data_IF_429474410018
#
_entry.id   IF_429474410018
#
_cell.length_a   1.000
_cell.length_b   1.000
_cell.length_c   1.000
_cell.angle_alpha   90.00
_cell.angle_beta   90.00
_cell.angle_gamma   90.00
#
_symmetry.space_group_name_H-M   'P 1'
#
loop_
_entity.id
_entity.type
_entity.pdbx_description
1 polymer ?
#
# COMPACT_ATOMS: atom_id res chain seq x y z
N UNK A 1 12.40 -0.50 5.29
CA UNK A 1 11.96 -1.54 4.74
C UNK A 1 10.91 -0.86 3.80
N UNK A 2 10.78 -1.46 2.62
CA UNK A 2 9.73 -1.19 1.23
C UNK A 2 8.86 -1.41 1.31
N UNK A 3 7.42 -0.29 1.19
CA UNK A 3 6.34 -0.50 1.10
C UNK A 3 6.16 0.15 -0.13
N UNK A 4 5.19 -1.04 -1.30
CA UNK A 4 4.42 -0.77 -1.98
C UNK A 4 2.79 -0.40 -2.41
N UNK A 5 2.61 0.21 -2.47
CA UNK A 5 1.04 0.39 -2.58
C UNK A 5 0.38 0.96 -3.66
N UNK A 6 -0.43 0.11 -4.07
CA UNK A 6 -0.82 0.01 -5.61
C UNK A 6 -2.36 0.40 -5.46
N UNK A 7 -2.50 1.91 -6.15
CA UNK A 7 -3.49 2.59 -5.68
C UNK A 7 -3.10 3.79 -4.88
N UNK A 8 -3.28 5.10 -5.69
CA UNK A 8 -2.84 6.08 -5.29
C UNK A 8 -3.95 7.13 -4.66
N UNK A 9 -5.53 6.73 -4.69
CA UNK A 9 -6.79 7.18 -4.09
C UNK A 9 -6.51 7.58 -2.56
N UNK A 10 -7.44 7.67 -2.14
CA UNK A 10 -7.95 8.29 -0.56
C UNK A 10 -7.15 6.83 0.49
N UNK A 11 -7.59 5.85 -0.12
CA UNK A 11 -6.71 4.89 0.87
C UNK A 11 -5.55 4.78 1.03
N UNK A 12 -4.89 4.37 -0.30
CA UNK A 12 -3.84 4.03 -0.88
C UNK A 12 -2.65 5.43 -0.27
N UNK A 13 -2.91 6.25 -0.48
CA UNK A 13 -2.14 7.13 0.06
C UNK A 13 -2.08 8.04 1.29
N UNK A 14 -3.17 7.42 1.89
CA UNK A 14 -3.19 7.37 3.87
C UNK A 14 -2.44 6.31 3.87
N UNK A 15 -2.62 4.96 3.35
CA UNK A 15 -2.04 3.47 4.30
C UNK A 15 -0.24 4.03 3.62
N UNK A 16 0.37 4.92 2.75
CA UNK A 16 1.45 5.10 2.15
C UNK A 16 2.02 6.03 3.69
N UNK A 17 1.14 6.73 3.47
CA UNK A 17 1.66 7.93 4.66
C UNK A 17 1.94 7.28 6.33
N UNK A 18 1.21 6.76 6.76
CA UNK A 18 1.53 5.71 7.85
C UNK A 18 2.72 5.24 7.50
N UNK A 19 2.96 4.39 6.40
CA UNK A 19 4.33 3.88 5.76
C UNK A 19 5.36 4.14 6.27
N UNK A 20 5.51 5.89 5.78
CA UNK A 20 6.44 6.52 5.70
C UNK A 20 6.90 7.16 6.90
N UNK A 21 5.44 7.64 7.60
CA UNK A 21 5.58 8.07 9.31
C UNK A 21 6.24 6.97 9.96
N UNK A 22 5.98 6.17 9.54
CA UNK A 22 7.42 4.85 10.88
C UNK A 22 8.27 4.57 10.25
N UNK A 23 9.00 5.16 8.94
CA UNK A 23 9.88 5.35 8.75
C UNK A 23 10.58 4.15 7.44
N UNK A 24 9.13 3.59 6.58
CA UNK A 24 9.78 2.52 5.51
C UNK A 24 9.68 3.65 4.09
N UNK A 25 10.29 3.22 3.60
CA UNK A 25 10.65 3.79 1.99
C UNK A 25 9.48 3.42 1.41
N UNK A 26 8.50 4.23 0.80
CA UNK A 26 7.01 3.96 0.11
C UNK A 26 6.95 4.16 -1.80
N UNK A 27 6.74 3.67 -2.09
CA UNK A 27 6.33 3.69 -3.41
C UNK A 27 4.79 3.63 -3.79
N UNK A 28 4.42 4.45 -4.64
CA UNK A 28 2.96 4.59 -4.75
C UNK A 28 2.75 4.31 -6.30
N UNK A 29 2.08 3.54 -6.89
CA UNK A 29 1.80 2.91 -7.77
C UNK A 29 0.35 3.21 -8.34
N UNK A 30 0.04 4.04 -9.33
CA UNK A 30 -1.05 4.44 -10.52
C UNK A 30 -1.40 4.64 -11.39
N UNK A 31 -1.29 3.61 -12.28
CA UNK A 31 -2.10 3.74 -13.67
C UNK A 31 -3.27 4.95 -13.94
N UNK A 32 -3.89 5.68 -13.31
CA UNK A 32 -5.13 6.52 -13.62
C UNK A 32 -4.50 7.79 -13.79
N UNK A 33 -4.32 8.60 -14.61
CA UNK A 33 -3.66 9.69 -15.14
C UNK A 33 -3.96 10.76 -14.08
N UNK A 34 -2.59 11.46 -12.90
CA UNK A 34 -2.84 12.64 -12.55
C UNK A 34 -2.82 11.97 -11.27
N UNK A 35 -3.32 10.75 -10.89
CA UNK A 35 -3.45 10.03 -9.54
C UNK A 35 -2.65 10.19 -8.60
N UNK A 36 -0.94 9.59 -9.26
CA UNK A 36 -0.30 10.17 -8.52
C UNK A 36 0.05 11.27 -8.09
N UNK A 37 -0.01 12.28 -8.64
CA UNK A 37 0.22 13.64 -8.88
C UNK A 37 -0.29 14.25 -7.71
N UNK A 38 -1.93 13.92 -7.62
CA UNK A 38 -2.98 13.99 -6.67
C UNK A 38 -2.75 13.97 -5.32
N UNK A 39 -1.77 12.24 -5.21
CA UNK A 39 -1.94 11.79 -4.06
C UNK A 39 -0.44 12.56 -3.55
N UNK A 40 0.50 12.90 -4.15
CA UNK A 40 1.65 14.18 -3.92
C UNK A 40 1.01 15.38 -3.28
N UNK A 41 0.72 15.69 -3.95
CA UNK A 41 0.35 16.78 -3.54
C UNK A 41 -0.89 17.08 -1.99
N UNK A 42 -1.67 15.88 -2.07
CA UNK A 42 -2.16 15.51 -0.81
C UNK A 42 -1.18 14.95 0.73
N UNK A 43 -0.15 15.01 0.22
CA UNK A 43 0.71 14.31 1.16
C UNK A 43 1.73 15.88 1.39
N UNK A 44 1.56 16.95 0.80
CA UNK A 44 2.53 17.77 1.07
C UNK A 44 1.82 18.87 1.95
N UNK A 45 0.44 19.00 1.53
CA UNK A 45 -0.57 19.40 2.41
C UNK A 45 -0.90 18.93 3.47
N UNK A 46 -0.65 17.75 3.82
CA UNK A 46 -0.34 17.05 5.14
C UNK A 46 0.10 17.34 6.02
N UNK A 47 1.26 17.30 5.39
CA UNK A 47 2.52 17.26 6.47
C UNK A 47 2.50 18.71 6.50
N UNK A 48 2.35 19.56 5.69
CA UNK A 48 2.70 21.30 5.80
C UNK A 48 1.64 21.54 6.49
N UNK A 49 0.53 20.79 6.92
CA UNK A 49 -0.79 21.40 8.20
C UNK A 49 -0.28 20.89 9.31
N UNK A 50 0.60 19.04 9.49
CA UNK A 50 1.39 19.15 10.72
C UNK A 50 2.87 19.62 11.54
N UNK A 51 3.41 20.51 10.40
CA UNK A 51 4.22 21.24 9.91
C UNK A 51 4.10 22.84 10.92
N UNK A 52 2.40 23.26 10.54
CA UNK A 52 1.89 24.34 11.16
C UNK A 52 1.60 24.10 12.52
N UNK A 53 0.64 23.38 12.60
CA UNK A 53 0.17 22.54 14.36
C UNK A 53 1.22 21.87 15.31
N UNK A 54 2.74 22.31 14.76
CA UNK A 54 4.16 21.61 15.58
C UNK A 54 4.16 20.49 15.99
N UNK A 55 3.06 19.67 15.34
CA UNK A 55 3.10 17.89 15.16
C UNK A 55 4.17 17.45 14.70
N UNK A 56 5.27 17.45 13.63
CA UNK A 56 6.24 17.47 13.04
C UNK A 56 7.13 18.94 12.70
N UNK A 57 8.44 18.66 12.26
CA UNK A 57 9.36 19.95 12.54
C UNK A 57 9.33 19.37 10.78
N UNK A 58 9.92 20.90 9.94
CA UNK A 58 10.39 20.93 8.53
C UNK A 58 11.14 20.08 8.02
N UNK A 59 12.38 19.23 9.08
CA UNK A 59 13.27 18.50 8.29
C UNK A 59 12.91 17.10 8.05
N UNK A 60 11.75 16.75 9.48
CA UNK A 60 11.20 15.65 9.91
C UNK A 60 10.16 15.67 8.33
N UNK A 61 9.33 16.27 7.67
CA UNK A 61 8.45 16.96 7.03
C UNK A 61 9.66 16.20 5.24
N UNK A 62 10.87 16.63 5.98
CA UNK A 62 11.06 16.84 4.42
C UNK A 62 11.85 15.63 4.46
N UNK A 63 12.79 14.68 5.45
CA UNK A 63 13.15 13.71 5.10
C UNK A 63 11.73 12.27 5.05
N UNK A 64 10.36 12.47 5.67
CA UNK A 64 9.46 11.72 5.34
C UNK A 64 8.97 11.58 3.53
N UNK A 65 9.58 12.86 2.91
CA UNK A 65 8.64 13.01 1.45
C UNK A 65 9.89 12.62 0.88
N UNK A 66 11.04 12.52 1.45
CA UNK A 66 12.21 11.89 0.75
C UNK A 66 12.30 10.20 0.86
N UNK A 67 11.53 10.16 1.40
CA UNK A 67 11.72 8.42 1.02
C UNK A 67 9.98 7.94 0.47
N UNK A 68 9.42 9.05 -0.38
CA UNK A 68 7.97 8.56 -1.12
C UNK A 68 8.61 9.04 -2.63
N UNK A 69 8.12 7.98 -3.09
CA UNK A 69 8.39 7.72 -4.68
C UNK A 69 6.66 7.55 -5.33
N UNK A 70 6.88 8.25 -6.19
CA UNK A 70 5.28 8.08 -7.24
C UNK A 70 5.40 7.83 -8.43
N UNK A 71 4.96 6.93 -8.77
CA UNK A 71 5.08 6.26 -10.09
C UNK A 71 3.67 5.59 -11.39
N UNK A 72 3.71 5.77 -12.28
CA UNK A 72 3.08 5.20 -13.14
C UNK A 72 3.40 3.66 -14.00
N UNK A 73 4.64 3.62 -13.91
CA UNK A 73 5.28 2.26 -13.92
C UNK A 73 5.51 1.30 -12.65
N UNK A 74 4.78 0.26 -12.74
CA UNK A 74 4.69 -0.98 -12.06
C UNK A 74 6.04 -1.47 -11.98
N UNK A 75 6.97 -1.16 -12.46
CA UNK A 75 8.27 -1.71 -12.07
C UNK A 75 8.78 -1.50 -11.09
N UNK A 76 8.37 -0.26 -10.53
CA UNK A 76 8.61 0.70 -8.72
C UNK A 76 8.77 0.19 -7.99
N UNK A 77 7.53 -0.78 -7.82
CA UNK A 77 7.31 -2.02 -6.74
C UNK A 77 8.78 -3.50 -6.92
N UNK A 78 9.51 -3.51 -7.92
CA UNK A 78 10.61 -4.24 -7.47
C UNK A 78 11.33 -3.97 -6.03
N UNK A 79 11.68 -4.99 -5.32
CA UNK A 79 12.21 -4.84 -4.31
C UNK A 79 11.75 -4.73 -3.37
N UNK A 80 9.72 -4.46 -2.98
CA UNK A 80 9.20 -4.17 -2.40
C UNK A 80 9.62 -5.61 -1.39
N UNK A 81 9.08 -5.25 -0.05
CA UNK A 81 9.03 -6.31 0.94
C UNK A 81 7.50 -6.71 1.69
N UNK A 82 6.92 -5.50 1.68
CA UNK A 82 5.07 -5.14 1.69
C UNK A 82 5.11 -4.58 0.50
N UNK A 83 3.86 -5.49 -0.37
CA UNK A 83 2.50 -4.80 -1.13
C UNK A 83 1.24 -4.51 -0.20
N UNK A 84 0.40 -2.88 -0.54
CA UNK A 84 -0.66 -2.98 -0.31
C UNK A 84 -1.55 -2.98 -1.23
N UNK A 85 -2.44 -3.59 -2.18
CA UNK A 85 -3.18 -3.26 -3.17
C UNK A 85 -4.41 -2.11 -2.60
N UNK A 86 -4.98 -1.04 -2.68
CA UNK A 86 -5.67 -0.46 -2.48
C UNK A 86 -6.64 0.34 -4.07
N UNK A 87 -6.99 -0.44 -4.84
CA UNK A 87 -7.63 -0.24 -6.16
C UNK A 87 -9.02 -0.22 -6.13
N UNK A 88 -9.01 0.31 -6.97
CA UNK A 88 -10.83 -0.41 -7.46
C UNK A 88 -11.48 -1.58 -6.77
N UNK A 89 -12.56 -1.33 -6.07
CA UNK A 89 -13.15 -2.94 -5.59
C UNK A 89 -13.83 -3.56 -6.69
N UNK A 90 -13.10 -3.98 -7.66
CA UNK A 90 -13.16 -5.05 -8.57
C UNK A 90 -12.44 -6.74 -8.60
N UNK A 91 -13.19 -7.36 -8.76
CA UNK A 91 -12.26 -8.91 -8.87
C UNK A 91 -11.59 -8.82 -9.59
N UNK A 92 -11.85 -8.80 -11.27
CA UNK A 92 -11.35 -9.42 -12.07
C UNK A 92 -10.02 -7.83 -11.90
N UNK A 93 -10.49 -6.89 -11.82
CA UNK A 93 -9.14 -5.79 -11.61
C UNK A 93 -8.39 -5.92 -11.27
N UNK A 94 -8.37 -6.48 -9.84
CA UNK A 94 -7.20 -6.63 -8.51
C UNK A 94 -6.59 -7.73 -9.10
N UNK A 95 -7.03 -8.77 -9.20
CA UNK A 95 -7.02 -10.45 -9.92
C UNK A 95 -5.66 -9.99 -10.85
N UNK A 96 -6.16 -9.14 -12.34
CA UNK A 96 -5.36 -9.34 -13.31
C UNK A 96 -3.91 -8.12 -12.69
N UNK A 97 -4.57 -6.99 -11.63
CA UNK A 97 -2.94 -6.32 -11.23
C UNK A 97 -2.07 -7.36 -10.35
N UNK A 98 -2.35 -8.00 -9.15
CA UNK A 98 -1.52 -8.99 -8.61
C UNK A 98 -1.06 -10.47 -10.17
N UNK A 99 -1.39 -10.44 -10.70
CA UNK A 99 -0.37 -11.64 -11.54
C UNK A 99 0.04 -10.65 -12.25
N UNK A 100 0.26 -9.20 -12.57
CA UNK A 100 1.40 -8.98 -12.87
C UNK A 100 2.45 -7.95 -11.88
N UNK A 101 2.00 -7.99 -10.99
CA UNK A 101 2.84 -7.70 -9.37
C UNK A 101 3.51 -8.91 -9.31
N UNK A 102 2.86 -9.91 -9.10
CA UNK A 102 3.64 -11.01 -8.38
C UNK A 102 5.19 -11.51 -8.72
N UNK A 103 5.21 -11.34 -10.13
CA UNK A 103 6.36 -12.14 -10.80
C UNK A 103 7.31 -10.35 -10.61
N UNK A 104 7.10 -9.35 -9.96
CA UNK A 104 7.86 -8.31 -9.68
C UNK A 104 8.64 -8.36 -8.46
N UNK A 105 7.93 -9.51 -7.32
CA UNK A 105 7.90 -9.45 -6.21
C UNK A 105 9.24 -10.37 -5.65
N UNK A 106 10.18 -10.04 -4.49
CA UNK A 106 10.72 -11.00 -4.34
C UNK A 106 10.02 -12.25 -3.89
N UNK A 107 10.27 -13.55 -3.44
CA UNK A 107 9.86 -14.43 -2.90
C UNK A 107 9.29 -15.03 -1.76
N UNK A 108 10.16 -13.88 -0.86
CA UNK A 108 9.76 -13.51 0.73
C UNK A 108 8.87 -12.13 0.99
N UNK A 109 8.38 -11.28 0.14
CA UNK A 109 7.72 -10.19 0.18
C UNK A 109 6.22 -10.70 0.38
N UNK A 110 5.10 -9.51 0.93
CA UNK A 110 4.15 -10.19 1.04
C UNK A 110 3.30 -9.15 0.71
N UNK A 111 2.54 -10.46 -0.42
CA UNK A 111 1.45 -9.36 -0.75
C UNK A 111 -0.13 -8.92 -0.25
N UNK A 112 -0.42 -8.29 0.01
CA UNK A 112 -1.50 -7.90 0.44
C UNK A 112 -2.93 -6.56 -0.04
N UNK A 113 -3.77 -7.23 0.27
CA UNK A 113 -5.07 -6.36 0.11
C UNK A 113 -5.73 -5.36 0.99
N UNK A 114 -6.26 -4.45 0.60
CA UNK A 114 -7.16 -3.57 1.39
C UNK A 114 -8.22 -4.09 1.53
N UNK A 115 -9.21 -4.67 0.66
CA UNK A 115 -10.28 -5.45 0.14
C UNK A 115 -11.19 -5.39 1.69
N UNK A 116 -12.36 -4.82 1.55
CA UNK A 116 -13.41 -4.80 2.57
C UNK A 116 -15.03 -6.03 2.18
N UNK A 117 -14.67 -6.49 1.35
CA UNK A 117 -15.71 -6.79 0.87
C UNK A 117 -15.66 -8.14 -0.25
N UNK A 118 -14.70 -8.48 -1.19
CA UNK A 118 -13.68 -9.45 -1.41
C UNK A 118 -13.31 -10.49 -1.04
N UNK A 119 -13.61 -11.79 -1.83
CA UNK A 119 -13.13 -12.94 -0.48
C UNK A 119 -11.49 -12.97 -0.82
N UNK A 120 -10.80 -12.65 0.36
CA UNK A 120 -8.71 -13.38 0.23
C UNK A 120 -8.39 -14.83 -0.75
N UNK A 121 -9.73 -15.54 -0.52
CA UNK A 121 -9.68 -17.28 -1.35
C UNK A 121 -9.94 -16.91 -2.67
N UNK A 122 -10.92 -15.83 -3.42
CA UNK A 122 -10.99 -15.62 -4.56
C UNK A 122 -10.35 -15.01 -5.13
N UNK A 123 -9.40 -13.53 -4.56
CA UNK A 123 -8.48 -13.07 -4.72
C UNK A 123 -6.86 -13.50 -4.99
N UNK A 124 -7.03 -14.69 -3.94
CA UNK A 124 -5.32 -15.54 -3.88
C UNK A 124 -5.52 -16.68 -5.62
N UNK A 125 -6.50 -17.21 -5.66
CA UNK A 125 -6.79 -17.72 -6.50
C UNK A 125 -5.88 -17.73 -8.27
N UNK A 126 -5.56 -18.12 -8.19
CA UNK A 126 -3.99 -18.36 -9.00
C UNK A 126 -2.90 -17.56 -9.19
N UNK A 127 -2.75 -17.15 -8.26
CA UNK A 127 -1.20 -16.46 -7.69
C UNK A 127 -0.11 -17.99 -7.22
N UNK A 128 0.99 -17.25 -7.99
CA UNK A 128 2.56 -18.74 -7.64
C UNK A 128 2.34 -18.93 -6.32
N UNK A 129 2.19 -17.62 -5.29
CA UNK A 129 2.82 -18.25 -3.95
C UNK A 129 1.68 -17.71 -3.08
N UNK A 130 0.12 -18.08 -2.98
CA UNK A 130 -0.71 -17.53 -2.16
C UNK A 130 -0.28 -17.28 -0.70
N UNK A 131 0.44 -18.17 -0.18
CA UNK A 131 1.47 -18.23 1.09
C UNK A 131 1.43 -17.01 1.87
N UNK A 132 1.63 -16.30 0.52
CA UNK A 132 2.43 -14.88 1.03
C UNK A 132 1.33 -14.06 0.72
N UNK A 133 0.20 -14.26 0.68
CA UNK A 133 -0.96 -13.20 0.09
C UNK A 133 -2.10 -13.10 1.53
N UNK A 134 -2.76 -12.16 1.79
CA UNK A 134 -3.56 -11.78 2.97
C UNK A 134 -4.31 -10.03 2.38
N UNK A 135 -5.46 -10.17 3.62
CA UNK A 135 -6.02 -9.11 4.00
C UNK A 135 -5.36 -8.15 4.88
N UNK A 136 -5.29 -6.52 4.43
CA UNK A 136 -4.40 -5.74 5.23
C UNK A 136 -5.61 -4.90 5.44
N UNK A 137 -6.65 -4.96 6.18
CA UNK A 137 -7.84 -4.19 5.80
C UNK A 137 -7.69 -2.40 6.67
N UNK A 138 -7.44 -1.60 6.29
CA UNK A 138 -7.21 -0.29 6.97
C UNK A 138 -9.04 0.29 6.99
N UNK A 139 -9.07 1.03 7.71
CA UNK A 139 -10.59 1.74 8.00
C UNK A 139 -10.37 3.56 7.57
N UNK A 140 -11.51 4.34 6.70
CA UNK A 140 -11.21 4.76 5.99
C UNK A 140 -11.46 6.41 7.69
N UNK A 141 -10.47 7.36 7.27
CA UNK A 141 -9.23 7.50 6.86
C UNK A 141 -8.50 7.00 7.53
N UNK A 142 -7.13 6.12 6.83
CA UNK A 142 -6.64 5.41 7.35
C UNK A 142 -5.29 5.91 8.51
N UNK A 143 -4.71 6.90 8.12
CA UNK A 143 -4.04 8.37 9.15
C UNK A 143 -4.42 8.45 10.61
N UNK A 144 -5.99 8.08 10.32
CA UNK A 144 -6.86 8.41 12.02
C UNK A 144 -7.51 7.12 12.80
N UNK A 145 -7.54 6.43 11.98
CA UNK A 145 -8.35 4.53 12.39
C UNK A 145 -6.97 3.78 13.34
N UNK A 146 -6.98 3.59 14.48
CA UNK A 146 -6.12 2.58 14.70
C UNK A 146 -6.16 1.12 14.79
N UNK A 147 -7.00 0.86 13.96
CA UNK A 147 -7.59 -0.31 13.17
C UNK A 147 -7.02 -0.94 12.07
N UNK A 148 -6.75 -2.23 11.88
CA UNK A 148 -6.31 -3.30 11.17
C UNK A 148 -6.56 -4.30 11.36
N UNK A 149 -7.14 -4.77 10.50
CA UNK A 149 -7.68 -6.21 10.86
C UNK A 149 -6.83 -7.06 9.32
N UNK A 150 -6.17 -7.52 10.21
CA UNK A 150 -5.52 -8.94 9.51
C UNK A 150 -6.21 -9.92 9.43
N UNK A 151 -6.39 -10.37 7.38
CA UNK A 151 -7.23 -11.36 7.29
C UNK A 151 -6.99 -12.35 6.48
N UNK A 152 -5.97 -13.62 7.30
CA UNK A 152 -5.57 -14.79 6.65
C UNK A 152 -7.03 -15.45 5.47
N UNK A 153 -5.93 -15.69 3.99
CA UNK A 153 -6.82 -16.63 3.41
C UNK A 153 -6.42 -18.41 4.09
N UNK A 154 -7.23 -18.94 3.06
CA UNK A 154 -7.14 -20.76 3.37
C UNK A 154 -5.55 -21.29 3.26
N UNK A 155 -5.13 -20.40 2.23
CA UNK A 155 -3.43 -21.35 1.85
C UNK A 155 -2.36 -20.10 2.75
N UNK A 156 -2.80 -18.63 3.71
CA UNK A 156 -1.45 -17.83 4.06
C UNK A 156 -0.94 -18.61 5.05
N UNK A 157 0.20 -18.46 4.91
CA UNK A 157 1.23 -19.22 6.00
C UNK A 157 0.41 -18.42 6.87
N UNK A 158 1.53 -19.15 8.28
CA UNK A 158 1.25 -18.78 9.51
C UNK A 158 1.71 -17.52 9.82
N UNK A 159 2.62 -17.49 9.97
CA UNK A 159 3.84 -15.90 10.12
C UNK A 159 3.37 -15.16 9.12
N UNK A 160 2.06 -14.99 8.62
CA UNK A 160 1.61 -13.68 8.50
C UNK A 160 0.63 -13.02 9.53
N UNK A 161 0.22 -13.35 10.17
CA UNK A 161 -0.70 -13.26 11.72
C UNK A 161 0.29 -13.21 12.96
N UNK A 162 1.45 -13.19 12.87
CA UNK A 162 2.89 -13.35 14.00
C UNK A 162 3.37 -11.93 14.46
#
# INVERSE_FOLDING_TARGET
MKVAVLGAGAMGTGIGQIAAQNGCDVVYYDSFPGATDRSKASIEKIFGRLVEKSKITSDQKEEMLGRMQWSADLEAVTGADLVVEAVIEDLDVKKALFAQVEPLLRSDAWLCTNTSSLSIAALSSGLTHPERFGGLHFFNPAPLMPLVEIVPGVKTGEEFSE
#
